data_IF_378878338520
#
_entry.id   IF_378878338520
#
_cell.length_a   1.000
_cell.length_b   1.000
_cell.length_c   1.000
_cell.angle_alpha   90.00
_cell.angle_beta   90.00
_cell.angle_gamma   90.00
#
_symmetry.space_group_name_H-M   'P 1'
#
loop_
_entity.id
_entity.type
_entity.pdbx_description
1 polymer ?
#
# COMPACT_ATOMS: atom_id res chain seq x y z
N UNK A 1 0.46 -8.00 -6.31
CA UNK A 1 -0.23 -8.19 -5.11
C UNK A 1 0.41 -7.50 -3.83
N UNK A 2 -0.79 -6.49 -3.43
CA UNK A 2 -0.51 -5.93 -2.38
C UNK A 2 -1.44 -5.58 -1.26
N UNK A 3 -1.36 -6.20 -0.24
CA UNK A 3 -1.55 -6.20 1.24
C UNK A 3 -1.24 -5.20 2.36
N UNK A 4 -2.29 -4.25 2.86
CA UNK A 4 -1.34 -2.74 3.50
C UNK A 4 -2.09 -3.59 4.73
N UNK A 5 -1.35 -3.72 5.65
CA UNK A 5 -1.27 -3.88 7.39
C UNK A 5 -0.78 -2.37 8.49
N UNK A 6 -1.50 -1.83 9.41
CA UNK A 6 -0.84 -0.47 9.87
C UNK A 6 -0.90 -1.16 11.78
N UNK A 7 0.69 -1.14 12.24
CA UNK A 7 1.21 -2.07 13.15
C UNK A 7 0.70 -1.04 14.54
N UNK A 8 0.03 -0.32 15.19
CA UNK A 8 -0.65 0.26 16.25
C UNK A 8 -1.93 0.24 16.90
N UNK A 9 -2.86 1.37 17.22
CA UNK A 9 -4.20 1.76 16.85
C UNK A 9 -4.79 1.59 15.80
N UNK A 10 -4.96 0.79 14.92
CA UNK A 10 -5.47 0.71 13.34
C UNK A 10 -5.56 1.42 12.78
N UNK A 11 -5.28 1.91 12.37
CA UNK A 11 -5.95 3.95 11.21
C UNK A 11 -6.40 2.79 10.65
N UNK A 12 -7.96 2.75 10.83
CA UNK A 12 -9.40 2.75 9.67
C UNK A 12 -8.73 3.79 8.37
N UNK A 13 -8.81 3.26 7.25
CA UNK A 13 -8.06 3.10 5.73
C UNK A 13 -9.79 2.94 4.74
N UNK A 14 -9.79 3.63 4.05
CA UNK A 14 -10.45 3.43 2.71
C UNK A 14 -10.11 3.71 1.65
N UNK A 15 -10.21 2.86 0.60
CA UNK A 15 -9.69 2.96 -0.55
C UNK A 15 -10.25 3.77 -1.57
N UNK A 16 -9.99 5.14 -1.94
CA UNK A 16 -10.95 5.95 -2.30
C UNK A 16 -10.60 5.96 -4.17
N UNK A 17 -9.55 5.42 -4.97
CA UNK A 17 -9.05 5.39 -5.78
C UNK A 17 -7.88 4.16 -5.88
N UNK A 18 -7.88 3.59 -7.34
CA UNK A 18 -6.61 2.52 -7.79
C UNK A 18 -7.32 2.64 -9.27
N UNK A 19 -6.26 2.49 -9.69
CA UNK A 19 -5.81 2.31 -11.48
C UNK A 19 -6.29 1.54 -12.36
N UNK A 20 -6.38 0.02 -11.47
CA UNK A 20 -6.81 -1.18 -11.57
C UNK A 20 -8.46 -1.40 -11.19
N UNK A 21 -9.16 -1.90 -11.99
CA UNK A 21 -10.22 -2.99 -11.44
C UNK A 21 -10.19 -4.53 -12.05
N UNK A 22 -10.85 -4.78 -11.16
CA UNK A 22 -11.35 -6.39 -10.53
C UNK A 22 -12.65 -6.35 -10.17
N UNK A 23 -13.72 -6.66 -10.66
CA UNK A 23 -15.12 -7.22 -10.26
C UNK A 23 -14.66 -8.36 -9.41
N UNK A 24 -14.89 -9.15 -9.32
CA UNK A 24 -14.18 -10.27 -8.29
C UNK A 24 -13.37 -9.47 -7.04
N UNK A 25 -12.42 -9.10 -7.00
CA UNK A 25 -11.48 -8.35 -6.15
C UNK A 25 -11.70 -6.95 -5.96
N UNK A 26 -12.79 -6.14 -5.51
CA UNK A 26 -12.74 -4.87 -5.70
C UNK A 26 -11.22 -4.19 -4.87
N UNK A 27 -10.96 -2.58 -4.99
CA UNK A 27 -9.54 -2.14 -4.13
C UNK A 27 -10.04 -1.94 -2.84
N UNK A 28 -11.56 -2.22 -2.13
CA UNK A 28 -11.46 -2.26 -0.87
C UNK A 28 -10.64 -3.24 -0.50
N UNK A 29 -10.61 -4.40 -1.02
CA UNK A 29 -9.83 -5.86 -0.88
C UNK A 29 -8.58 -5.35 0.24
N UNK A 30 -7.92 -3.89 -0.19
CA UNK A 30 -6.45 -3.70 0.09
C UNK A 30 -6.45 -3.46 1.75
N UNK A 31 -7.32 -3.22 2.21
CA UNK A 31 -7.49 -2.29 3.31
C UNK A 31 -8.53 -2.99 4.48
N UNK A 32 -9.24 -4.24 4.01
CA UNK A 32 -9.54 -5.08 4.59
C UNK A 32 -9.02 -5.88 6.08
N UNK A 33 -9.21 -5.51 6.79
CA UNK A 33 -8.88 -5.93 8.09
C UNK A 33 -9.46 -7.35 8.76
N UNK A 34 -10.63 -7.02 8.42
CA UNK A 34 -11.40 -8.81 8.54
C UNK A 34 -11.50 -9.77 8.03
N UNK A 35 -10.74 -9.32 6.38
CA UNK A 35 -10.31 -10.82 5.53
C UNK A 35 -8.88 -11.00 5.63
N UNK A 36 -7.96 -11.04 5.99
CA UNK A 36 -6.58 -11.23 6.03
C UNK A 36 -5.67 -11.83 4.54
N UNK A 37 -6.85 -12.19 3.92
CA UNK A 37 -6.46 -13.03 2.92
C UNK A 37 -6.89 -12.47 1.56
N UNK A 38 -7.95 -11.00 1.62
CA UNK A 38 -8.61 -10.34 0.82
C UNK A 38 -7.07 -9.73 -0.22
N UNK A 39 -6.96 -10.09 -1.66
CA UNK A 39 -6.14 -9.26 -2.41
C UNK A 39 -6.88 -8.89 -3.68
N UNK A 40 -5.92 -8.05 -4.38
CA UNK A 40 -6.37 -7.13 -5.87
C UNK A 40 -5.14 -8.03 -6.85
N UNK A 41 -5.80 -7.96 -7.78
CA UNK A 41 -4.78 -8.17 -8.90
C UNK A 41 -5.14 -6.73 -9.82
N UNK A 42 -3.47 -6.44 -10.00
CA UNK A 42 -3.33 -5.27 -11.17
C UNK A 42 -3.56 -5.71 -12.70
N UNK A 43 -4.56 -4.80 -13.48
CA UNK A 43 -4.55 -5.55 -14.75
C UNK A 43 -3.53 -4.16 -15.64
N UNK A 44 -3.33 -4.38 -16.80
CA UNK A 44 -2.76 -3.94 -17.65
C UNK A 44 -1.18 -3.00 -17.52
N UNK A 45 -0.71 -1.67 -18.12
CA UNK A 45 0.52 -1.36 -17.87
C UNK A 45 0.95 -0.26 -16.89
N UNK A 46 2.13 -0.62 -16.02
CA UNK A 46 2.27 0.48 -15.03
C UNK A 46 2.59 2.02 -15.40
N UNK A 47 2.01 2.61 -14.37
CA UNK A 47 1.85 2.99 -13.03
C UNK A 47 0.83 2.35 -13.00
N UNK A 48 0.85 1.44 -11.64
CA UNK A 48 -0.49 1.17 -10.68
C UNK A 48 -0.93 2.28 -9.36
N UNK A 49 -1.48 2.87 -9.15
CA UNK A 49 -1.77 3.55 -7.79
C UNK A 49 -2.99 3.07 -7.01
N UNK A 50 -2.85 3.16 -5.95
CA UNK A 50 -3.78 2.84 -4.60
C UNK A 50 -3.11 4.06 -3.64
N UNK A 51 -4.67 4.89 -3.83
CA UNK A 51 -4.89 5.88 -2.90
C UNK A 51 -5.98 5.56 -1.49
N UNK A 52 -5.40 5.30 -0.75
CA UNK A 52 -6.06 5.33 1.04
C UNK A 52 -6.34 6.38 1.51
N UNK A 53 -7.58 7.12 1.73
CA UNK A 53 -7.98 8.17 2.58
C UNK A 53 -8.17 7.11 4.16
N UNK A 54 -8.06 8.67 5.36
CA UNK A 54 -8.23 8.02 6.31
C UNK A 54 -9.94 7.99 6.80
N UNK A 55 -10.24 7.35 7.40
CA UNK A 55 -11.88 7.53 7.86
C UNK A 55 -12.31 8.79 8.47
N UNK A 56 -10.87 8.65 9.92
CA UNK A 56 -10.71 10.00 10.15
C UNK A 56 -10.51 10.99 9.54
N UNK A 57 -10.58 12.71 9.98
CA UNK A 57 -10.12 13.58 9.41
C UNK A 57 -8.65 13.61 9.39
N UNK A 58 -8.01 13.12 10.07
CA UNK A 58 -6.68 12.59 9.78
C UNK A 58 -6.24 11.62 10.63
N UNK A 59 -5.08 11.16 10.48
CA UNK A 59 -4.35 10.12 11.66
C UNK A 59 -2.76 10.35 11.98
N UNK A 60 -2.07 9.85 13.09
CA UNK A 60 -0.54 9.71 13.39
C UNK A 60 -0.42 8.44 12.72
N UNK A 61 0.60 7.98 11.65
CA UNK A 61 1.04 7.00 10.97
C UNK A 61 2.57 6.83 11.49
N UNK A 62 2.76 5.91 12.69
CA UNK A 62 3.59 5.35 12.60
C UNK A 62 4.48 4.07 12.15
N UNK A 63 3.69 3.53 11.54
CA UNK A 63 4.18 2.32 10.65
C UNK A 63 2.99 1.76 9.18
N UNK A 64 3.66 1.77 8.32
CA UNK A 64 3.31 0.78 6.85
C UNK A 64 3.87 -0.12 6.59
N UNK A 65 2.71 -1.50 6.80
CA UNK A 65 3.24 -2.44 6.25
C UNK A 65 2.43 -3.19 4.97
N UNK A 66 3.54 -3.36 3.68
CA UNK A 66 2.69 -3.57 2.20
C UNK A 66 3.23 -5.37 2.29
N UNK A 67 2.63 -5.83 1.70
CA UNK A 67 2.63 -7.09 1.67
C UNK A 67 2.65 -7.61 -0.26
N UNK A 68 3.24 -7.38 -0.82
CA UNK A 68 3.75 -7.34 -2.37
C UNK A 68 3.63 -8.39 -3.20
N UNK A 69 3.32 -8.73 -3.95
CA UNK A 69 3.74 -10.11 -5.51
C UNK A 69 3.97 -9.23 -6.41
N UNK A 70 5.19 -9.84 -6.65
CA UNK A 70 6.09 -9.53 -8.37
C UNK A 70 6.17 -7.96 -8.36
N UNK A 71 5.90 -7.08 -7.68
CA UNK A 71 6.40 -5.44 -7.64
C UNK A 71 8.01 -5.51 -7.43
N UNK A 72 8.25 -4.86 -8.54
CA UNK A 72 9.49 -4.41 -8.74
C UNK A 72 10.43 -3.25 -8.76
N UNK A 73 9.25 -1.79 -8.46
CA UNK A 73 9.70 -0.69 -7.93
C UNK A 73 8.47 -0.07 -7.35
N UNK A 74 8.03 0.61 -6.01
CA UNK A 74 7.66 0.99 -5.59
C UNK A 74 7.81 2.16 -4.75
N UNK A 75 6.61 3.21 -4.45
CA UNK A 75 6.57 4.54 -3.87
C UNK A 75 5.64 4.48 -3.20
N UNK A 76 6.18 4.83 -1.77
CA UNK A 76 4.74 5.20 -0.85
C UNK A 76 5.18 7.19 -0.61
N UNK A 77 3.76 7.41 -0.55
CA UNK A 77 3.59 8.53 -0.41
C UNK A 77 2.68 9.06 0.51
N UNK A 78 2.82 10.27 1.65
CA UNK A 78 1.53 10.89 2.28
C UNK A 78 1.06 11.80 2.39
N UNK A 79 0.15 12.52 2.32
CA UNK A 79 -0.47 13.78 2.37
C UNK A 79 -1.08 14.12 3.90
N UNK A 80 -0.50 15.14 4.03
CA UNK A 80 -0.78 15.55 5.71
C UNK A 80 -1.37 16.59 5.58
N UNK A 81 -2.37 16.96 6.68
CA UNK A 81 -3.29 18.23 7.05
C UNK A 81 -2.38 19.87 6.55
N UNK A 82 -1.10 19.48 7.14
CA UNK A 82 -0.38 20.96 7.28
C UNK A 82 0.32 21.00 6.47
N UNK A 83 0.27 20.67 5.22
CA UNK A 83 0.91 21.18 3.68
C UNK A 83 -0.28 21.22 3.26
N UNK A 84 -0.47 21.90 2.50
CA UNK A 84 -1.56 22.41 1.64
C UNK A 84 -2.15 21.11 0.71
N UNK A 85 -3.73 21.01 0.95
CA UNK A 85 -4.38 20.21 0.69
C UNK A 85 -4.17 18.94 -0.46
N UNK A 86 -3.33 19.31 -1.44
CA UNK A 86 -3.00 18.13 -2.46
C UNK A 86 -1.08 17.76 -2.49
N UNK A 87 -0.64 17.98 -1.56
CA UNK A 87 1.02 18.13 -1.66
C UNK A 87 1.33 16.41 -0.93
N UNK A 88 2.06 15.57 -1.49
CA UNK A 88 2.23 14.07 -1.59
C UNK A 88 3.78 13.83 -1.10
N UNK A 89 4.24 13.85 0.13
CA UNK A 89 5.66 13.69 0.39
C UNK A 89 5.85 12.24 0.37
N UNK A 90 7.06 12.02 -0.55
CA UNK A 90 7.48 10.72 -0.44
C UNK A 90 8.42 10.23 0.41
N UNK A 91 7.70 8.86 1.01
CA UNK A 91 8.19 8.51 2.16
C UNK A 91 8.99 7.47 2.34
N UNK A 92 8.54 6.39 0.85
CA UNK A 92 9.37 5.61 0.54
C UNK A 92 9.38 5.56 -0.73
N UNK A 93 10.47 5.12 -1.71
CA UNK A 93 11.05 5.13 -2.77
C UNK A 93 11.84 3.40 -3.03
N UNK A 94 11.82 2.17 -3.38
CA UNK A 94 12.54 1.23 -3.51
C UNK A 94 12.56 0.39 -4.37
N UNK A 95 13.62 -0.01 -5.27
CA UNK A 95 13.37 -1.20 -6.25
C UNK A 95 13.50 -2.58 -4.82
N UNK A 96 12.66 -3.80 -5.02
CA UNK A 96 12.53 -4.37 -4.34
C UNK A 96 13.23 -6.19 -5.52
N UNK A 97 13.86 -6.68 -4.76
CA UNK A 97 14.35 -8.25 -5.47
C UNK A 97 12.75 -9.00 -5.13
N UNK A 98 12.56 -9.60 -6.32
CA UNK A 98 12.20 -10.64 -6.26
C UNK A 98 11.20 -11.37 -5.68
N UNK A 99 10.48 -12.13 -4.79
CA UNK A 99 10.16 -12.34 -3.64
C UNK A 99 10.56 -13.67 -3.22
N UNK A 100 10.93 -14.15 -2.45
CA UNK A 100 10.97 -15.49 -2.14
C UNK A 100 9.95 -16.59 -2.49
N UNK A 101 10.46 -18.10 -3.19
CA UNK A 101 9.24 -19.09 -3.08
C UNK A 101 9.43 -19.92 -1.85
N UNK A 102 8.41 -19.92 -1.09
CA UNK A 102 8.29 -20.24 0.29
C UNK A 102 8.01 -21.83 0.00
N UNK A 103 8.92 -22.52 -0.25
CA UNK A 103 9.03 -24.19 -1.35
C UNK A 103 7.82 -24.87 -0.98
N UNK A 104 7.10 -25.06 -1.49
CA UNK A 104 6.20 -26.54 -1.22
C UNK A 104 5.14 -26.10 -2.33
N UNK A 105 5.77 -26.46 -3.65
CA UNK A 105 4.15 -26.64 -4.61
C UNK A 105 4.64 -26.35 -5.98
N UNK A 106 3.59 -26.02 -6.99
CA UNK A 106 3.61 -25.53 -8.40
C UNK A 106 3.15 -24.28 -8.13
N UNK A 107 2.39 -23.69 -7.13
CA UNK A 107 1.66 -22.33 -7.05
C UNK A 107 2.49 -21.73 -6.14
N UNK A 108 4.17 -21.30 -6.32
CA UNK A 108 4.80 -20.38 -5.85
C UNK A 108 3.83 -19.04 -5.77
N UNK A 109 3.55 -18.51 -5.18
CA UNK A 109 3.33 -16.72 -4.71
C UNK A 109 4.10 -16.37 -4.08
N UNK A 110 5.03 -15.55 -5.11
CA UNK A 110 6.37 -14.66 -4.51
C UNK A 110 5.64 -13.82 -3.66
N UNK A 111 6.16 -13.28 -2.29
CA UNK A 111 5.76 -12.38 -1.20
C UNK A 111 6.78 -11.68 -0.84
N UNK A 112 6.39 -10.27 -0.93
CA UNK A 112 6.93 -9.18 -0.92
C UNK A 112 6.69 -8.64 0.45
N UNK A 113 6.74 -8.70 1.52
CA UNK A 113 6.68 -8.10 2.41
C UNK A 113 8.11 -6.69 2.79
N UNK A 114 7.19 -5.28 2.81
CA UNK A 114 8.07 -4.11 3.31
C UNK A 114 7.01 -3.44 4.63
N UNK A 115 7.68 -3.33 5.37
CA UNK A 115 7.64 -2.61 6.40
C UNK A 115 8.57 -1.31 6.43
N UNK A 116 7.73 -0.24 6.04
CA UNK A 116 8.37 1.22 6.59
C UNK A 116 7.61 1.58 8.11
N UNK A 117 8.72 2.14 8.55
CA UNK A 117 8.24 3.11 9.96
C UNK A 117 8.66 4.17 9.54
N UNK A 118 7.39 5.18 10.13
CA UNK A 118 7.71 6.95 9.55
C UNK A 118 7.22 7.83 11.15
N UNK A 119 7.97 8.66 10.92
CA UNK A 119 7.73 9.25 12.50
C UNK A 119 6.65 10.38 12.69
N UNK A 120 6.02 9.66 13.20
CA UNK A 120 4.40 10.03 13.71
C UNK A 120 4.56 12.28 14.05
N UNK A 121 5.54 12.42 14.54
CA UNK A 121 5.76 13.72 14.96
C UNK A 121 6.17 14.62 13.88
N UNK A 122 6.36 13.91 12.33
CA UNK A 122 6.84 14.70 10.91
C UNK A 122 6.03 13.70 9.86
N UNK A 123 6.79 12.72 8.85
CA UNK A 123 6.35 12.52 7.81
C UNK A 123 4.46 11.89 8.15
N UNK A 124 4.78 11.07 9.17
CA UNK A 124 3.87 10.56 9.80
C UNK A 124 2.44 11.64 10.83
N UNK A 125 2.48 12.63 10.57
CA UNK A 125 2.11 13.21 11.41
C UNK A 125 0.32 13.70 11.00
N UNK A 126 -0.58 13.89 11.35
CA UNK A 126 -2.01 14.68 10.42
C UNK A 126 -2.06 13.71 9.18
N UNK A 127 -1.71 12.70 9.02
CA UNK A 127 -1.74 12.14 7.56
C UNK A 127 -3.66 12.15 7.19
N UNK A 128 -4.06 12.49 6.35
CA UNK A 128 -5.07 12.28 5.00
C UNK A 128 -5.29 11.12 4.59
N UNK A 129 -4.06 10.82 3.86
CA UNK A 129 -4.15 9.73 2.71
C UNK A 129 -2.35 9.18 2.89
N UNK A 130 -2.64 7.83 2.24
CA UNK A 130 -1.40 7.15 1.75
C UNK A 130 -1.63 6.71 0.50
N UNK A 131 -1.19 7.10 -0.60
CA UNK A 131 -0.71 6.61 -1.86
C UNK A 131 0.36 5.37 -1.76
N UNK A 132 -0.13 4.61 -2.78
CA UNK A 132 0.71 3.81 -3.10
C UNK A 132 0.92 3.52 -4.60
N UNK A 133 2.32 3.81 -4.95
CA UNK A 133 2.36 3.88 -6.34
C UNK A 133 3.32 2.11 -6.76
N UNK A 134 2.92 1.57 -7.89
CA UNK A 134 3.73 0.19 -8.45
C UNK A 134 4.43 0.78 -9.36
N UNK A 135 5.27 1.26 -9.57
CA UNK A 135 5.86 1.26 -11.03
C UNK A 135 6.46 1.05 -11.83
N UNK A 136 6.67 -0.45 -11.36
CA UNK A 136 7.24 -1.47 -12.23
C UNK A 136 7.00 -2.70 -11.71
N UNK A 137 6.20 -3.97 -12.47
CA UNK A 137 6.72 -5.25 -12.07
C UNK A 137 7.66 -5.90 -12.60
N UNK A 138 7.85 -7.39 -12.01
CA UNK A 138 9.06 -8.35 -12.27
C UNK A 138 8.09 -8.87 -13.21
N UNK A 139 8.86 -9.13 -14.64
CA UNK A 139 8.62 -10.24 -15.98
C UNK A 139 9.17 -11.63 -15.96
#
# INVERSE_FOLDING_TARGET
MVGVDFVGERVKLEVAFVTFNDDQLPGSCIVNAEEPNSFVLTSGGFPHEVLCATCAACAHINKIKLVLHDAKHIQVELCNTERNHDTYNIVLDRTLARGECDGKGNDCKQCQVVILSVNPNKEGKSVKEVRLRILSGHS
#
